data_IF_409789357055
#
_entry.id   IF_409789357055
#
_cell.length_a   1.000
_cell.length_b   1.000
_cell.length_c   1.000
_cell.angle_alpha   90.00
_cell.angle_beta   90.00
_cell.angle_gamma   90.00
#
_symmetry.space_group_name_H-M   'P 1'
#
loop_
_entity.id
_entity.type
_entity.pdbx_description
1 polymer ?
#
# COMPACT_ATOMS: atom_id res chain seq x y z
N UNK A 1 -7.88 7.23 22.65
CA UNK A 1 -7.02 7.24 22.04
C UNK A 1 -6.06 5.69 22.04
N UNK A 2 -5.85 5.73 20.51
CA UNK A 2 -4.98 4.30 20.34
C UNK A 2 -3.46 4.20 20.43
N UNK A 3 -3.15 2.81 21.16
CA UNK A 3 -1.61 2.76 21.09
C UNK A 3 -0.48 3.51 19.99
N UNK A 4 -1.36 4.03 18.63
CA UNK A 4 -0.29 4.07 18.00
C UNK A 4 -0.62 5.92 17.40
N UNK A 5 -1.73 6.48 18.26
CA UNK A 5 -1.50 7.60 18.44
C UNK A 5 -0.40 8.21 18.43
N UNK A 6 -0.02 9.08 17.17
CA UNK A 6 0.84 10.36 16.94
C UNK A 6 2.23 9.20 16.16
N UNK A 7 1.93 8.20 15.73
CA UNK A 7 2.90 7.10 15.27
C UNK A 7 1.93 7.16 13.42
N UNK A 8 3.02 6.72 12.37
CA UNK A 8 2.62 6.83 11.12
C UNK A 8 3.32 5.28 10.30
N UNK A 9 2.17 4.64 9.74
CA UNK A 9 2.62 3.58 9.06
C UNK A 9 2.10 3.91 7.62
N UNK A 10 3.53 3.07 7.07
CA UNK A 10 3.39 2.95 5.42
C UNK A 10 2.50 2.02 5.03
N UNK A 11 1.58 1.70 4.26
CA UNK A 11 1.03 0.14 3.88
C UNK A 11 0.76 0.43 2.72
N UNK A 12 1.59 -0.68 2.02
CA UNK A 12 1.80 -0.68 0.71
C UNK A 12 0.44 -1.43 -0.19
N UNK A 13 0.13 -0.88 -1.35
CA UNK A 13 -0.98 -1.94 -1.81
C UNK A 13 -2.21 -1.61 -0.96
N UNK A 14 -3.03 -0.88 -0.56
CA UNK A 14 -3.80 -0.29 0.48
C UNK A 14 -4.67 0.48 -0.29
N UNK A 15 -5.34 0.30 -1.47
CA UNK A 15 -6.41 0.86 -1.92
C UNK A 15 -8.10 0.01 -1.72
N UNK A 16 -8.90 0.65 -1.80
CA UNK A 16 -10.12 0.51 -1.28
C UNK A 16 -10.41 -0.66 -2.80
N UNK A 17 -11.28 -1.76 -2.40
CA UNK A 17 -11.58 -2.48 -3.35
C UNK A 17 -12.81 -3.19 -2.20
N UNK A 18 -13.85 -3.08 -2.73
CA UNK A 18 -15.41 -3.80 -2.68
C UNK A 18 -15.38 -5.48 -3.41
N UNK A 19 -15.76 -6.24 -2.36
CA UNK A 19 -16.70 -7.31 -3.05
C UNK A 19 -18.01 -6.68 -3.07
N UNK A 20 -18.37 -8.42 -4.53
CA UNK A 20 -19.72 -7.92 -4.91
C UNK A 20 -21.04 -7.58 -3.70
N UNK A 21 -20.63 -8.09 -2.68
CA UNK A 21 -21.48 -7.79 -1.37
C UNK A 21 -21.29 -6.31 -0.75
N UNK A 22 -20.59 -5.36 -0.92
CA UNK A 22 -20.51 -4.59 -0.71
C UNK A 22 -19.23 -4.55 0.57
N UNK A 23 -18.54 -5.42 0.87
CA UNK A 23 -17.11 -5.19 2.10
C UNK A 23 -16.58 -5.53 1.53
N UNK A 24 -15.02 -5.29 2.04
CA UNK A 24 -14.56 -4.56 1.76
C UNK A 24 -13.03 -5.76 1.45
N UNK A 25 -12.58 -6.09 0.09
CA UNK A 25 -12.04 -7.25 -0.34
C UNK A 25 -10.70 -7.01 -0.40
N UNK A 26 -9.77 -5.52 0.32
CA UNK A 26 -8.41 -5.68 -0.09
C UNK A 26 -7.80 -5.73 1.01
N UNK A 27 -6.85 -6.97 1.12
CA UNK A 27 -6.21 -6.57 2.71
C UNK A 27 -5.49 -5.61 2.84
N UNK A 28 -4.71 -5.01 2.23
CA UNK A 28 -4.01 -4.23 2.50
C UNK A 28 -5.19 -2.67 2.78
N UNK A 29 -5.82 -2.39 2.83
CA UNK A 29 -7.14 -1.74 3.44
C UNK A 29 -7.64 -2.08 4.71
N UNK A 30 -7.54 -3.50 4.23
CA UNK A 30 -7.71 -4.12 6.35
C UNK A 30 -6.47 -3.85 7.06
N UNK A 31 -5.59 -3.69 6.80
CA UNK A 31 -4.56 -3.53 7.53
C UNK A 31 -4.09 -2.37 7.80
N UNK A 32 -4.70 -1.56 6.78
CA UNK A 32 -4.22 0.23 7.05
C UNK A 32 -6.01 0.59 8.19
N UNK A 33 -7.02 -0.45 8.02
CA UNK A 33 -8.03 -0.24 8.93
C UNK A 33 -7.54 -0.63 10.70
N UNK A 34 -6.96 -1.39 10.50
CA UNK A 34 -6.06 -1.77 11.90
C UNK A 34 -5.03 -0.66 12.29
N UNK A 35 -4.64 0.04 11.55
CA UNK A 35 -3.48 0.94 12.07
C UNK A 35 -4.40 2.23 12.35
N UNK A 36 -5.24 2.51 11.58
CA UNK A 36 -6.46 3.77 11.57
C UNK A 36 -7.26 3.69 12.96
N UNK A 37 -7.68 2.45 13.35
CA UNK A 37 -8.11 2.04 14.49
C UNK A 37 -7.70 2.35 16.01
N UNK A 38 -6.37 2.17 15.78
CA UNK A 38 -5.28 2.75 17.26
C UNK A 38 -4.83 3.85 16.88
N UNK A 39 -5.12 4.76 16.25
CA UNK A 39 -5.13 6.36 15.87
C UNK A 39 -3.36 6.87 15.06
N UNK A 40 -2.99 5.85 14.34
CA UNK A 40 -1.95 5.95 13.10
C UNK A 40 -2.18 7.13 12.33
N UNK A 41 -1.59 8.05 12.09
CA UNK A 41 -1.66 8.38 10.42
C UNK A 41 -1.14 7.22 9.39
N UNK A 42 -1.77 7.27 8.21
CA UNK A 42 -1.36 6.57 7.38
C UNK A 42 -0.99 6.96 5.87
N UNK A 43 0.03 6.50 5.70
CA UNK A 43 0.77 6.49 4.62
C UNK A 43 0.33 5.46 3.38
N UNK A 44 -0.62 5.04 2.00
CA UNK A 44 -1.33 4.35 1.73
C UNK A 44 -0.90 4.37 0.07
N UNK A 45 -0.24 3.66 -0.17
CA UNK A 45 0.52 3.36 -1.88
C UNK A 45 -0.86 2.21 -3.07
N UNK A 46 -0.71 2.16 -3.91
CA UNK A 46 -1.13 1.83 -4.90
C UNK A 46 -0.90 2.54 -6.48
N UNK A 47 -1.71 1.54 -7.42
CA UNK A 47 -0.98 2.17 -9.04
C UNK A 47 -2.82 3.03 -9.40
N UNK A 48 -3.72 2.60 -8.46
CA UNK A 48 -5.20 3.11 -8.72
C UNK A 48 -5.20 4.18 -8.02
N UNK A 49 -5.48 5.68 -8.49
CA UNK A 49 -5.44 6.89 -7.98
C UNK A 49 -7.18 6.90 -7.08
N UNK A 50 -8.18 6.41 -7.96
CA UNK A 50 -9.62 6.34 -7.41
C UNK A 50 -9.75 5.18 -6.14
N UNK A 51 -9.06 4.36 -5.86
CA UNK A 51 -8.93 3.33 -5.09
C UNK A 51 -8.39 3.54 -3.55
N UNK A 52 -7.29 5.01 -3.76
CA UNK A 52 -6.41 5.52 -2.83
C UNK A 52 -7.13 6.88 -2.22
N UNK A 53 -8.19 7.37 -2.88
CA UNK A 53 -8.85 8.56 -2.86
C UNK A 53 -9.70 7.94 -1.88
N UNK A 54 -10.31 6.66 -2.29
CA UNK A 54 -11.97 6.11 -1.75
C UNK A 54 -11.25 5.53 -0.54
N UNK A 55 -10.03 4.72 0.04
CA UNK A 55 -9.83 4.65 0.94
C UNK A 55 -9.58 4.96 2.03
N UNK A 56 -8.76 6.42 1.76
CA UNK A 56 -8.48 7.72 2.61
C UNK A 56 -9.85 8.23 2.97
N UNK A 57 -10.84 8.55 2.50
CA UNK A 57 -11.79 9.23 2.90
C UNK A 57 -12.51 8.44 3.62
N UNK A 58 -12.67 7.00 3.53
CA UNK A 58 -13.21 6.03 4.56
C UNK A 58 -12.40 6.14 6.01
N UNK A 59 -11.20 5.66 5.52
CA UNK A 59 -10.20 5.89 6.90
C UNK A 59 -10.53 7.10 7.91
N UNK A 60 -9.81 8.28 7.19
CA UNK A 60 -9.99 9.73 7.96
C UNK A 60 -11.76 10.01 8.28
N UNK A 61 -12.92 9.36 7.71
CA UNK A 61 -14.09 9.74 7.76
C UNK A 61 -14.47 8.82 9.20
N UNK A 62 -13.68 7.36 9.25
CA UNK A 62 -14.38 6.48 10.55
C UNK A 62 -13.41 6.97 11.63
N UNK A 63 -12.16 6.94 11.10
CA UNK A 63 -11.22 6.83 12.37
C UNK A 63 -10.70 8.12 12.95
N UNK A 64 -10.68 9.78 11.96
CA UNK A 64 -9.91 10.80 12.62
C UNK A 64 -8.77 10.75 12.52
N UNK A 65 -8.19 10.49 11.68
CA UNK A 65 -6.90 10.44 11.69
C UNK A 65 -6.36 10.83 9.96
N UNK A 66 -5.34 11.17 9.74
CA UNK A 66 -4.46 11.88 8.37
C UNK A 66 -4.39 10.61 7.82
N UNK A 67 -4.45 10.49 6.49
CA UNK A 67 -4.03 9.80 5.50
C UNK A 67 -3.36 10.60 4.08
N UNK A 68 -2.08 10.32 3.71
CA UNK A 68 -1.40 10.24 2.85
C UNK A 68 -1.31 9.40 1.81
N UNK A 69 -2.22 9.28 0.43
CA UNK A 69 -1.95 8.47 -0.89
C UNK A 69 -0.59 8.89 -1.71
N UNK A 70 -0.42 8.24 -1.66
CA UNK A 70 0.98 7.96 -2.91
C UNK A 70 0.88 7.36 -4.12
N UNK A 71 0.56 7.05 -4.90
CA UNK A 71 0.69 6.42 -5.95
C UNK A 71 2.02 6.34 -6.55
N UNK A 72 2.20 5.14 -6.55
CA UNK A 72 3.16 3.75 -6.83
C UNK A 72 3.04 2.82 -7.67
N UNK A 73 3.75 3.01 -8.30
CA UNK A 73 3.74 1.48 -9.49
C UNK A 73 5.66 0.62 -9.39
N UNK A 74 4.81 -0.42 -8.58
CA UNK A 74 6.24 -1.23 -8.28
C UNK A 74 6.10 -2.14 -8.97
N UNK A 75 5.84 -1.87 -10.57
CA UNK A 75 6.24 -3.02 -11.74
C UNK A 75 7.35 -2.99 -11.98
N UNK A 76 7.82 -4.43 -12.81
CA UNK A 76 9.50 -4.44 -13.53
C UNK A 76 9.52 -3.70 -14.32
N UNK A 77 9.21 -2.24 -14.31
CA UNK A 77 10.06 -1.91 -16.04
C UNK A 77 10.58 -0.10 -14.98
N UNK A 78 9.60 -0.31 -13.76
CA UNK A 78 9.84 1.18 -12.97
C UNK A 78 11.46 0.84 -12.43
N UNK A 79 11.59 2.19 -12.05
CA UNK A 79 12.65 2.34 -11.28
C UNK A 79 12.60 2.22 -9.89
N UNK A 80 12.11 0.77 -8.82
CA UNK A 80 11.92 0.50 -7.78
C UNK A 80 12.50 1.56 -6.64
N UNK A 81 13.64 1.75 -6.87
CA UNK A 81 14.14 2.49 -5.51
C UNK A 81 14.01 4.12 -5.45
N UNK A 82 13.58 4.57 -6.50
CA UNK A 82 13.45 5.80 -6.68
C UNK A 82 11.39 6.34 -6.43
N UNK A 83 10.98 4.70 -7.26
CA UNK A 83 9.80 4.87 -6.53
C UNK A 83 9.62 4.74 -4.81
N UNK A 84 9.89 3.88 -4.28
CA UNK A 84 10.51 4.10 -2.64
C UNK A 84 10.81 5.12 -1.88
N UNK A 85 11.85 5.75 -2.48
CA UNK A 85 12.04 6.89 -1.84
C UNK A 85 11.08 7.84 -2.11
N UNK A 86 10.68 7.83 -3.35
CA UNK A 86 9.17 9.32 -3.41
C UNK A 86 8.57 8.99 -2.44
N UNK A 87 7.83 7.98 -2.06
CA UNK A 87 6.81 7.21 -0.96
C UNK A 87 7.45 7.82 0.36
N UNK A 88 8.51 7.34 0.82
CA UNK A 88 9.76 7.86 1.91
C UNK A 88 9.54 9.41 1.97
N UNK A 89 9.93 9.89 0.94
CA UNK A 89 9.53 11.70 1.13
C UNK A 89 8.80 12.31 1.18
N UNK A 90 7.57 11.67 0.77
CA UNK A 90 6.06 12.25 1.37
C UNK A 90 5.92 12.26 2.29
N UNK A 91 6.03 11.11 3.05
CA UNK A 91 6.12 10.32 4.34
C UNK A 91 6.36 11.55 4.87
N UNK A 92 7.85 11.55 5.30
CA UNK A 92 8.32 13.02 5.91
C UNK A 92 8.04 13.71 5.76
N UNK A 93 7.64 14.33 4.39
CA UNK A 93 7.52 15.91 4.16
C UNK A 93 6.21 15.82 4.88
N UNK A 94 4.89 15.30 5.15
CA UNK A 94 3.77 15.43 5.73
C UNK A 94 4.15 15.13 7.19
N UNK A 95 4.42 14.38 7.53
CA UNK A 95 4.32 13.68 9.07
C UNK A 95 5.43 13.56 9.94
N UNK A 96 6.83 13.86 9.25
CA UNK A 96 7.86 13.96 10.24
C UNK A 96 8.40 12.58 10.47
N UNK A 97 7.61 11.44 10.40
CA UNK A 97 8.32 10.50 10.99
C UNK A 97 7.84 9.05 10.03
N UNK A 98 8.42 7.87 10.19
CA UNK A 98 8.09 6.35 9.88
C UNK A 98 8.06 6.03 10.74
N UNK A 99 7.04 5.19 11.65
CA UNK A 99 7.71 4.24 12.62
C UNK A 99 7.40 2.77 12.13
N UNK A 100 6.67 2.32 11.17
CA UNK A 100 5.96 1.30 10.71
C UNK A 100 5.70 1.08 9.04
N UNK A 101 6.33 0.08 8.67
CA UNK A 101 6.04 -0.49 7.01
C UNK A 101 5.87 -1.62 6.94
N UNK A 102 4.49 -1.93 6.30
CA UNK A 102 4.08 -2.76 5.97
C UNK A 102 4.03 -3.39 4.64
N UNK A 103 4.86 -4.07 3.88
CA UNK A 103 5.14 -4.47 2.45
C UNK A 103 3.96 -5.59 1.84
N UNK A 104 3.32 -4.90 1.53
CA UNK A 104 1.63 -5.85 1.80
C UNK A 104 1.50 -5.94 0.20
N UNK A 105 1.97 -4.81 -1.01
CA UNK A 105 1.64 -4.95 -2.36
C UNK A 105 2.67 -6.02 -3.11
N UNK A 106 2.04 -6.98 -3.68
CA UNK A 106 2.35 -7.47 -4.98
C UNK A 106 1.99 -7.57 -5.67
N UNK A 107 2.39 -8.24 -7.21
CA UNK A 107 1.99 -8.95 -8.74
C UNK A 107 2.30 -9.86 -9.14
N UNK A 108 1.49 -10.95 -9.34
CA UNK A 108 1.75 -11.91 -10.02
C UNK A 108 0.69 -12.15 -11.66
N UNK A 109 1.28 -13.39 -11.67
CA UNK A 109 0.43 -13.89 -12.98
C UNK A 109 -0.21 -15.31 -12.35
N UNK A 110 -1.93 -14.74 -11.88
CA UNK A 110 -2.94 -15.58 -11.31
C UNK A 110 -3.19 -16.63 -12.52
N UNK A 111 -3.24 -17.83 -11.66
CA UNK A 111 -3.70 -18.94 -12.33
C UNK A 111 -2.95 -19.44 -13.47
N UNK A 112 -1.50 -19.33 -13.64
CA UNK A 112 -0.21 -20.02 -14.43
C UNK A 112 0.02 -20.52 -13.75
N UNK A 113 0.54 -21.82 -14.17
CA UNK A 113 1.65 -22.96 -13.50
C UNK A 113 2.95 -22.32 -13.54
N UNK A 114 4.19 -22.95 -12.93
CA UNK A 114 4.92 -22.82 -12.94
C UNK A 114 5.52 -22.79 -14.11
N UNK A 115 5.34 -23.92 -14.87
CA UNK A 115 5.85 -24.45 -16.26
C UNK A 115 5.38 -23.44 -17.33
N UNK A 116 4.02 -22.61 -16.97
CA UNK A 116 3.58 -22.60 -18.22
C UNK A 116 3.96 -20.80 -17.95
N UNK A 117 4.89 -20.53 -16.93
CA UNK A 117 5.14 -18.82 -16.66
C UNK A 117 6.20 -18.14 -17.87
N UNK A 118 5.47 -17.40 -18.44
CA UNK A 118 6.69 -16.63 -19.19
C UNK A 118 7.94 -16.09 -17.97
N UNK A 119 8.79 -15.83 -19.06
CA UNK A 119 9.79 -14.93 -18.06
C UNK A 119 9.36 -13.44 -17.21
N UNK A 120 8.34 -12.86 -18.40
CA UNK A 120 8.49 -11.29 -17.92
C UNK A 120 7.27 -12.03 -16.79
N UNK A 121 6.69 -12.71 -16.38
CA UNK A 121 5.21 -12.95 -15.59
C UNK A 121 6.23 -12.96 -14.56
N UNK A 122 7.66 -14.16 -14.39
CA UNK A 122 8.00 -14.26 -13.05
C UNK A 122 8.75 -13.11 -12.65
N UNK A 123 9.42 -12.43 -13.35
CA UNK A 123 9.96 -11.35 -13.48
C UNK A 123 8.99 -9.94 -12.62
N UNK A 124 7.77 -10.26 -13.00
CA UNK A 124 6.66 -9.22 -12.18
C UNK A 124 6.80 -9.81 -10.89
N UNK A 125 6.38 -10.72 -10.96
CA UNK A 125 6.70 -11.45 -9.22
C UNK A 125 7.58 -10.90 -8.38
N UNK A 126 9.06 -10.87 -9.20
CA UNK A 126 10.51 -10.81 -8.43
C UNK A 126 10.50 -9.45 -8.17
N UNK A 127 10.24 -8.23 -8.92
CA UNK A 127 10.39 -7.07 -9.15
C UNK A 127 9.67 -6.32 -8.13
N UNK A 128 7.98 -6.88 -7.93
CA UNK A 128 6.88 -6.36 -7.07
C UNK A 128 7.12 -6.69 -6.04
N UNK A 129 7.68 -7.90 -6.04
CA UNK A 129 7.43 -8.50 -4.34
C UNK A 129 8.38 -8.85 -3.86
N UNK A 130 9.81 -8.70 -4.92
CA UNK A 130 10.74 -8.80 -3.63
C UNK A 130 11.97 -7.78 -3.70
N UNK A 131 11.94 -6.94 -4.92
CA UNK A 131 12.96 -5.84 -5.35
C UNK A 131 12.30 -4.74 -4.36
N UNK A 132 10.94 -4.54 -4.53
CA UNK A 132 9.77 -3.15 -3.98
C UNK A 132 9.91 -3.45 -2.51
N UNK A 133 9.79 -4.77 -1.77
CA UNK A 133 9.91 -4.76 -0.24
C UNK A 133 11.28 -4.45 -0.06
N UNK A 134 12.63 -4.72 -0.28
CA UNK A 134 13.69 -4.18 -0.45
C UNK A 134 14.04 -3.10 -0.39
N UNK A 135 13.76 -2.41 -1.31
CA UNK A 135 14.47 -0.46 -1.45
C UNK A 135 13.34 -0.11 -0.80
#
# INVERSE_FOLDING_TARGET
MGFYSGKTAIVTGAGFAALKDGSAGSIGYGIATAFAKEGANLVITGRNEKKLNAAKEKLESAYGIEVLTAQADINASADNKAVAQGVVDEAMAKFGRIDFLVNNAQASASGVTLADHTPEQFDLAIYSGLYAAFY
#
